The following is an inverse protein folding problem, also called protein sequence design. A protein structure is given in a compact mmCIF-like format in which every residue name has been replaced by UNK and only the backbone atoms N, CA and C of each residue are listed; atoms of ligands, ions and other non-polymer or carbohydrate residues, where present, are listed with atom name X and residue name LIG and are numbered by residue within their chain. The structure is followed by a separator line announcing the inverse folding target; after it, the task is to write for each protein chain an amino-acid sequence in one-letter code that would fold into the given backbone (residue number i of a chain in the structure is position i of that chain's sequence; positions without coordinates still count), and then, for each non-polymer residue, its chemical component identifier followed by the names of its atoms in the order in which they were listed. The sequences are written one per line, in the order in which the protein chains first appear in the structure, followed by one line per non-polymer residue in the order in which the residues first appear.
data_IF_632056632149
#
_entry.id   IF_632056632149
#
_cell.length_a   1.000
_cell.length_b   1.000
_cell.length_c   1.000
_cell.angle_alpha   90.00
_cell.angle_beta   90.00
_cell.angle_gamma   90.00
#
_symmetry.space_group_name_H-M   'P 1'
#
loop_
_entity.id
_entity.type
_entity.pdbx_description
1 polymer ?
#
# COMPACT_ATOMS: atom_id res chain seq x y z
N UNK A 1 9.87 -41.08 -4.39
CA UNK A 1 9.82 -40.58 -5.48
C UNK A 1 8.96 -39.05 -5.02
N UNK A 2 9.41 -37.77 -5.43
CA UNK A 2 8.56 -37.03 -4.97
C UNK A 2 7.93 -36.27 -5.62
N UNK A 3 6.62 -35.74 -5.44
CA UNK A 3 5.53 -34.79 -6.82
C UNK A 3 6.60 -34.25 -7.31
N UNK A 4 7.27 -33.38 -7.13
CA UNK A 4 7.94 -32.83 -7.86
C UNK A 4 8.84 -33.75 -8.78
N UNK A 5 9.35 -34.60 -8.18
CA UNK A 5 10.71 -35.43 -9.04
C UNK A 5 9.70 -36.55 -10.68
N UNK A 6 8.18 -37.05 -9.62
CA UNK A 6 7.21 -37.44 -10.64
C UNK A 6 6.89 -36.46 -12.09
N UNK A 7 6.38 -35.27 -11.52
CA UNK A 7 6.50 -34.28 -12.39
C UNK A 7 7.00 -33.83 -13.77
N UNK A 8 8.56 -33.97 -12.89
CA UNK A 8 9.81 -33.70 -13.60
C UNK A 8 10.03 -35.05 -14.55
N UNK A 9 9.93 -35.85 -14.30
CA UNK A 9 9.77 -37.22 -15.37
C UNK A 9 8.86 -37.54 -16.47
N UNK A 10 7.75 -37.60 -15.87
CA UNK A 10 6.62 -36.99 -16.96
C UNK A 10 7.16 -36.02 -18.11
N UNK A 11 7.34 -34.92 -17.60
CA UNK A 11 7.62 -33.62 -18.56
C UNK A 11 8.94 -34.33 -19.04
N UNK A 12 9.86 -34.40 -18.69
CA UNK A 12 10.99 -35.16 -19.69
C UNK A 12 10.77 -36.02 -20.79
N UNK A 13 9.40 -36.81 -20.79
CA UNK A 13 9.57 -38.17 -21.60
C UNK A 13 8.18 -36.70 -23.13
N UNK A 14 7.44 -36.69 -22.26
CA UNK A 14 6.71 -35.91 -23.73
C UNK A 14 7.33 -34.42 -24.07
N UNK A 15 8.23 -34.32 -23.12
CA UNK A 15 9.48 -32.75 -24.51
C UNK A 15 10.23 -33.75 -25.81
N UNK A 16 10.12 -34.86 -25.37
CA UNK A 16 10.98 -35.64 -26.58
C UNK A 16 9.97 -35.81 -27.61
N UNK A 17 8.92 -35.78 -27.40
CA UNK A 17 7.76 -36.53 -28.45
C UNK A 17 7.19 -35.06 -29.82
N UNK A 18 7.63 -35.86 -31.24
CA UNK A 18 7.20 -34.39 -31.75
C UNK A 18 5.51 -34.69 -32.16
N UNK A 19 5.10 -33.95 -32.40
CA UNK A 19 3.74 -33.59 -32.91
C UNK A 19 2.50 -34.20 -31.79
N UNK A 20 2.65 -33.36 -30.50
CA UNK A 20 2.17 -33.75 -29.54
C UNK A 20 0.27 -32.70 -29.66
N UNK A 21 -0.82 -33.84 -29.61
CA UNK A 21 -1.91 -32.87 -29.78
C UNK A 21 -2.16 -32.14 -28.75
N UNK A 22 -3.03 -30.84 -29.38
CA UNK A 22 -3.18 -29.37 -28.30
C UNK A 22 -3.21 -29.81 -26.74
N UNK A 23 -4.50 -30.59 -26.53
CA UNK A 23 -4.49 -30.91 -25.45
C UNK A 23 -3.63 -31.39 -24.46
N UNK A 24 -2.62 -32.38 -24.68
CA UNK A 24 -1.71 -32.60 -24.24
C UNK A 24 -0.64 -31.64 -24.06
N UNK A 25 -0.34 -30.70 -25.04
CA UNK A 25 0.27 -29.00 -25.14
C UNK A 25 -0.42 -28.66 -23.53
N UNK A 26 -1.92 -28.57 -23.61
CA UNK A 26 -2.08 -27.72 -22.07
C UNK A 26 -2.18 -28.80 -21.15
N UNK A 27 -2.36 -29.48 -20.57
CA UNK A 27 -2.00 -30.69 -20.00
C UNK A 27 -0.32 -30.49 -19.17
N UNK A 28 0.61 -30.28 -20.11
CA UNK A 28 1.86 -30.29 -20.16
C UNK A 28 2.21 -28.81 -19.56
N UNK A 29 1.81 -27.57 -19.89
CA UNK A 29 1.36 -26.42 -19.03
C UNK A 29 1.21 -26.47 -17.47
N UNK A 30 0.32 -27.03 -17.18
CA UNK A 30 -0.49 -27.04 -16.18
C UNK A 30 0.42 -28.30 -14.95
N UNK A 31 1.02 -29.67 -15.52
CA UNK A 31 1.65 -29.73 -14.76
C UNK A 31 3.47 -29.21 -15.05
N UNK A 32 4.06 -28.41 -15.70
CA UNK A 32 5.42 -27.16 -16.03
C UNK A 32 5.06 -26.41 -14.20
N UNK A 33 3.87 -26.31 -13.75
CA UNK A 33 3.10 -25.23 -12.91
C UNK A 33 3.32 -25.75 -11.91
N UNK A 34 2.55 -27.10 -12.09
CA UNK A 34 2.43 -28.20 -10.52
C UNK A 34 4.27 -28.41 -9.95
N UNK A 35 5.03 -28.12 -11.17
CA UNK A 35 6.28 -28.89 -10.49
C UNK A 35 6.94 -27.39 -9.96
N UNK A 36 6.66 -26.23 -9.86
CA UNK A 36 7.07 -25.14 -9.60
C UNK A 36 6.10 -24.99 -8.06
N UNK A 37 5.17 -25.69 -7.74
CA UNK A 37 5.04 -25.81 -6.56
C UNK A 37 3.29 -25.15 -6.21
N UNK A 38 2.46 -24.32 -7.41
CA UNK A 38 0.96 -23.96 -7.12
C UNK A 38 0.43 -25.12 -8.02
N UNK A 39 -0.91 -25.53 -7.70
CA UNK A 39 -1.61 -26.32 -8.20
C UNK A 39 -2.86 -25.41 -8.19
N UNK A 40 -3.72 -25.48 -9.63
CA UNK A 40 -5.08 -25.64 -9.31
C UNK A 40 -5.58 -24.34 -10.06
N UNK A 41 -5.23 -22.90 -10.50
CA UNK A 41 -6.55 -22.14 -11.07
C UNK A 41 -5.26 -21.27 -12.21
N UNK A 42 -4.86 -21.51 -13.32
CA UNK A 42 -4.72 -20.52 -14.19
C UNK A 42 -5.37 -19.17 -14.01
N UNK A 43 -4.62 -18.20 -13.64
CA UNK A 43 -4.97 -17.04 -13.14
C UNK A 43 -5.04 -16.13 -14.38
N UNK A 44 -5.50 -16.63 -15.34
CA UNK A 44 -5.70 -15.61 -16.80
C UNK A 44 -6.31 -14.61 -15.95
N UNK A 45 -6.15 -13.42 -16.75
CA UNK A 45 -7.17 -12.13 -16.47
C UNK A 45 -8.01 -11.88 -15.95
N UNK A 46 -8.58 -12.11 -16.63
CA UNK A 46 -10.48 -12.61 -17.01
C UNK A 46 -11.00 -13.39 -15.39
N UNK A 47 -9.75 -13.80 -15.29
CA UNK A 47 -10.16 -15.32 -13.93
C UNK A 47 -9.79 -14.09 -12.77
N UNK A 48 -8.65 -13.32 -12.47
CA UNK A 48 -8.82 -12.54 -11.66
C UNK A 48 -9.62 -11.54 -11.58
N UNK A 49 -9.85 -10.68 -12.48
CA UNK A 49 -10.85 -9.73 -12.58
C UNK A 49 -12.31 -9.97 -12.54
N UNK A 50 -12.90 -11.32 -12.65
CA UNK A 50 -14.34 -12.12 -12.68
C UNK A 50 -13.93 -12.49 -10.46
N UNK A 51 -13.03 -12.82 -9.89
CA UNK A 51 -12.99 -13.16 -8.69
C UNK A 51 -13.16 -11.98 -7.55
N UNK A 52 -12.39 -10.85 -8.29
CA UNK A 52 -12.16 -9.32 -7.70
C UNK A 52 -13.69 -9.18 -7.66
N UNK A 53 -14.16 -9.00 -8.95
CA UNK A 53 -15.68 -8.22 -9.10
C UNK A 53 -16.56 -9.21 -8.16
N UNK A 54 -16.32 -10.32 -8.27
CA UNK A 54 -17.28 -11.31 -7.22
C UNK A 54 -17.17 -10.69 -6.09
N UNK A 55 -16.14 -10.55 -5.13
CA UNK A 55 -16.08 -10.07 -4.18
C UNK A 55 -16.56 -8.39 -3.78
N UNK A 56 -16.48 -7.80 -4.56
CA UNK A 56 -16.55 -6.25 -4.79
C UNK A 56 -18.53 -6.68 -4.95
N UNK A 57 -19.27 -6.99 -5.41
CA UNK A 57 -20.60 -7.46 -5.66
C UNK A 57 -20.94 -7.51 -3.99
N UNK A 58 -20.03 -8.78 -3.69
CA UNK A 58 -20.62 -9.62 -2.40
C UNK A 58 -20.20 -8.43 -1.00
N UNK A 59 -19.15 -7.16 -0.88
CA UNK A 59 -18.46 -6.63 0.04
C UNK A 59 -18.90 -5.37 0.02
N UNK A 60 -19.13 -5.41 -1.43
CA UNK A 60 -19.50 -3.26 -1.33
C UNK A 60 -18.02 -2.64 -1.72
N UNK A 61 -17.13 -3.38 -1.38
CA UNK A 61 -15.77 -3.37 -1.59
C UNK A 61 -14.84 -3.94 -1.92
N UNK A 62 -13.20 -3.20 -2.83
CA UNK A 62 -12.75 -4.36 -3.01
C UNK A 62 -11.60 -4.52 -2.10
N UNK A 63 -10.82 -6.10 -2.27
CA UNK A 63 -10.59 -6.92 -1.47
C UNK A 63 -9.03 -6.23 -1.14
N UNK A 64 -8.85 -6.53 0.25
CA UNK A 64 -7.57 -5.57 1.05
C UNK A 64 -6.77 -6.83 0.88
N UNK A 65 -5.22 -5.96 0.74
CA UNK A 65 -3.86 -7.29 -0.02
C UNK A 65 -4.00 -8.48 0.94
N UNK A 66 -4.40 -8.15 2.13
CA UNK A 66 -4.29 -9.49 2.91
C UNK A 66 -5.28 -10.51 3.12
N UNK A 67 -6.51 -9.85 2.22
CA UNK A 67 -8.04 -11.01 1.86
C UNK A 67 -7.33 -11.70 0.44
N UNK A 68 -6.48 -10.91 -0.46
CA UNK A 68 -6.01 -11.72 -1.66
C UNK A 68 -5.54 -13.11 -1.33
N UNK A 69 -4.97 -12.86 0.09
CA UNK A 69 -4.06 -14.38 0.50
C UNK A 69 -5.14 -15.13 1.49
N UNK A 70 -5.86 -14.53 2.33
CA UNK A 70 -6.75 -15.58 3.19
C UNK A 70 -8.59 -15.83 2.72
N UNK A 71 -8.87 -15.12 1.24
CA UNK A 71 -9.90 -15.90 0.67
C UNK A 71 -9.30 -16.44 -0.63
N UNK A 72 -10.32 -17.78 -0.22
CA UNK A 72 -9.97 -19.07 -0.77
C UNK A 72 -10.62 -18.60 -2.59
N UNK A 73 -11.28 -18.21 -2.69
CA UNK A 73 -11.52 -17.96 -4.46
C UNK A 73 -10.77 -16.62 -5.01
N UNK A 74 -9.92 -15.65 -4.26
CA UNK A 74 -9.65 -14.75 -4.46
C UNK A 74 -7.85 -15.21 -4.87
N UNK A 75 -7.36 -14.08 -5.76
CA UNK A 75 -5.79 -14.99 -6.33
C UNK A 75 -5.13 -14.22 -5.25
N UNK A 76 -4.23 -15.03 -5.35
CA UNK A 76 -3.02 -14.22 -4.15
C UNK A 76 -2.18 -13.83 -4.46
N UNK A 77 -2.00 -12.53 -3.51
CA UNK A 77 -0.88 -11.11 -4.02
C UNK A 77 0.22 -11.37 -4.60
N UNK A 78 0.79 -12.41 -4.73
CA UNK A 78 2.61 -12.57 -5.42
C UNK A 78 1.97 -12.92 -6.93
N UNK A 79 0.64 -13.79 -6.87
CA UNK A 79 0.32 -14.00 -8.15
C UNK A 79 -0.39 -13.02 -9.43
N UNK A 80 -0.89 -11.88 -8.36
CA UNK A 80 -1.04 -10.24 -8.98
C UNK A 80 -0.26 -9.73 -9.44
N UNK A 81 0.85 -9.35 -8.50
CA UNK A 81 2.12 -9.15 -8.86
C UNK A 81 2.95 -9.50 -9.66
N UNK A 82 3.01 -11.05 -10.40
CA UNK A 82 3.41 -11.84 -11.43
C UNK A 82 2.87 -11.11 -12.17
N UNK A 83 1.31 -11.44 -12.83
CA UNK A 83 0.63 -11.15 -13.86
C UNK A 83 1.00 -9.59 -14.41
N UNK A 84 1.04 -9.21 -13.79
CA UNK A 84 0.54 -7.15 -13.95
C UNK A 84 2.11 -6.69 -13.45
N UNK A 85 2.93 -7.28 -13.29
CA UNK A 85 4.48 -6.31 -13.03
C UNK A 85 4.30 -5.72 -12.40
N UNK A 86 3.59 -5.44 -11.58
CA UNK A 86 3.22 -4.65 -10.30
C UNK A 86 2.50 -4.84 -8.86
N UNK A 87 2.59 -4.09 -7.58
CA UNK A 87 2.25 -4.83 -6.21
C UNK A 87 0.63 -4.72 -6.84
N UNK A 88 -0.16 -5.72 -5.89
CA UNK A 88 -1.50 -6.17 -5.86
C UNK A 88 -2.57 -4.70 -5.07
N UNK A 89 -2.07 -4.49 -4.27
CA UNK A 89 -2.44 -2.79 -3.65
C UNK A 89 -2.95 -1.71 -4.98
N UNK A 90 -1.72 -1.48 -5.40
CA UNK A 90 -1.35 -0.77 -6.98
C UNK A 90 -1.97 -1.40 -7.84
N UNK A 91 -2.34 -2.50 -8.52
CA UNK A 91 -3.22 -2.91 -9.38
C UNK A 91 -4.87 -2.70 -8.81
N UNK A 92 -5.44 -2.98 -7.70
CA UNK A 92 -6.40 -2.64 -7.14
C UNK A 92 -6.84 -1.54 -7.54
N UNK A 93 -6.14 -0.28 -6.75
CA UNK A 93 -6.17 0.68 -7.17
C UNK A 93 -6.37 1.84 -8.28
N UNK A 94 -5.34 1.08 -9.13
CA UNK A 94 -5.69 1.22 -10.81
C UNK A 94 -6.67 1.00 -11.35
N UNK A 95 -7.37 -0.84 -10.81
CA UNK A 95 -8.59 -0.98 -11.93
C UNK A 95 -9.65 -0.80 -11.11
N UNK A 96 -9.56 -0.25 -9.99
CA UNK A 96 -10.59 0.03 -9.42
C UNK A 96 -11.02 1.42 -8.78
N UNK A 97 -10.65 2.60 -9.68
CA UNK A 97 -10.69 3.64 -8.56
C UNK A 97 -11.99 4.52 -8.24
N UNK A 98 -11.59 4.74 -6.99
CA UNK A 98 -13.06 5.39 -6.10
C UNK A 98 -14.04 4.42 -5.75
N UNK A 99 -13.81 3.07 -5.92
CA UNK A 99 -14.51 2.10 -4.75
C UNK A 99 -14.38 2.18 -3.49
N UNK A 100 -15.50 1.92 -2.61
CA UNK A 100 -15.65 2.58 -1.14
C UNK A 100 -14.60 1.43 -0.33
N UNK A 101 -13.25 2.37 0.32
CA UNK A 101 -12.33 1.58 0.92
C UNK A 101 -11.34 1.34 0.15
N UNK A 102 -10.96 2.01 -0.90
CA UNK A 102 -9.98 2.26 -1.95
C UNK A 102 -8.86 3.14 -0.77
N UNK A 103 -7.74 3.75 -0.46
CA UNK A 103 -6.71 4.49 0.09
C UNK A 103 -7.33 5.74 -0.73
N UNK A 104 -7.07 5.74 -2.03
CA UNK A 104 -7.53 6.82 -2.87
C UNK A 104 -8.77 7.62 -2.14
N UNK A 105 -9.84 6.51 -2.20
CA UNK A 105 -11.38 6.50 -1.74
C UNK A 105 -11.40 7.73 0.17
N UNK A 106 -10.74 7.02 0.90
CA UNK A 106 -10.54 7.35 1.97
C UNK A 106 -10.62 8.85 2.45
N UNK A 107 -9.33 9.63 1.71
CA UNK A 107 -9.02 10.85 1.50
C UNK A 107 -9.32 11.66 0.07
N UNK A 108 -10.16 10.86 -0.30
CA UNK A 108 -10.74 11.97 -1.69
C UNK A 108 -11.48 13.16 -1.39
N UNK A 109 -10.67 14.18 -2.32
CA UNK A 109 -11.10 15.40 -1.45
C UNK A 109 -9.93 16.41 -0.53
N UNK A 110 -9.55 15.67 0.29
CA UNK A 110 -9.09 16.39 1.06
C UNK A 110 -8.17 16.98 0.31
N UNK A 111 -8.28 18.88 0.72
CA UNK A 111 -6.89 19.89 0.31
C UNK A 111 -5.68 19.60 1.34
N UNK A 112 -4.57 20.19 0.76
CA UNK A 112 -3.41 20.21 2.04
C UNK A 112 -3.60 21.13 3.09
N UNK A 113 -4.53 21.89 2.87
CA UNK A 113 -5.09 22.61 4.17
C UNK A 113 -5.52 21.85 5.18
N UNK A 114 -7.11 20.83 5.15
CA UNK A 114 -7.49 19.77 5.64
C UNK A 114 -6.53 19.32 6.18
N UNK A 115 -5.31 18.67 5.54
CA UNK A 115 -4.37 17.66 6.06
C UNK A 115 -3.86 18.61 7.11
N UNK A 116 -3.34 19.68 7.23
CA UNK A 116 -2.32 20.33 7.93
C UNK A 116 -3.32 20.62 9.45
N UNK A 117 -4.71 21.00 9.12
CA UNK A 117 -5.36 21.49 10.34
C UNK A 117 -5.51 19.94 11.06
N UNK A 118 -5.81 19.19 10.34
CA UNK A 118 -6.06 17.81 11.07
C UNK A 118 -4.71 16.94 11.59
N UNK A 119 -3.58 17.36 10.88
CA UNK A 119 -2.55 16.97 11.92
C UNK A 119 -2.02 18.18 12.94
N UNK A 120 -2.86 19.04 12.97
CA UNK A 120 -2.39 20.29 14.17
C UNK A 120 -3.58 19.83 15.31
N UNK A 121 -4.33 19.65 14.88
CA UNK A 121 -5.75 19.18 15.97
C UNK A 121 -4.94 17.78 16.65
N UNK A 122 -4.52 16.68 16.07
CA UNK A 122 -4.45 15.54 16.61
C UNK A 122 -2.83 15.45 16.78
N UNK A 123 -1.91 15.82 16.77
CA UNK A 123 -0.75 16.49 17.94
C UNK A 123 -0.90 16.95 18.91
N UNK A 124 -2.03 18.22 18.71
CA UNK A 124 -2.26 19.13 20.07
C UNK A 124 -2.77 17.80 20.86
N UNK A 125 -3.59 17.22 20.59
CA UNK A 125 -4.64 16.30 21.42
C UNK A 125 -3.95 15.20 21.78
N UNK A 126 -2.83 14.46 21.17
CA UNK A 126 -1.55 13.56 21.75
C UNK A 126 -0.50 13.71 22.50
N UNK A 127 0.22 15.23 21.93
CA UNK A 127 1.24 15.72 22.66
C UNK A 127 2.49 14.50 21.89
N UNK A 128 2.45 13.95 21.36
CA UNK A 128 3.56 12.73 20.66
C UNK A 128 4.98 12.17 21.38
N UNK A 129 5.48 11.71 21.54
CA UNK A 129 6.37 11.78 21.80
C UNK A 129 7.35 11.52 20.51
N UNK A 130 7.15 11.02 19.65
CA UNK A 130 7.21 10.65 18.64
C UNK A 130 6.74 9.96 17.18
N UNK A 131 7.55 10.43 16.17
CA UNK A 131 6.48 9.71 14.68
C UNK A 131 5.45 8.56 15.03
N UNK A 132 6.29 7.93 15.59
CA UNK A 132 5.38 5.92 15.41
C UNK A 132 4.47 6.06 16.61
N UNK A 133 4.61 7.02 18.08
CA UNK A 133 3.73 7.57 18.97
C UNK A 133 1.86 8.54 18.58
N UNK A 134 2.65 9.33 17.25
CA UNK A 134 1.26 9.54 16.82
C UNK A 134 0.66 9.08 16.09
N UNK A 135 1.36 7.82 15.19
CA UNK A 135 0.74 7.08 14.31
C UNK A 135 -0.18 5.87 14.89
N UNK A 136 0.51 5.24 16.22
CA UNK A 136 -0.20 4.30 17.51
C UNK A 136 -0.93 5.03 17.87
N UNK A 137 -1.30 6.19 17.87
CA UNK A 137 -2.41 6.64 19.21
C UNK A 137 -3.29 7.71 18.04
N UNK A 138 -2.98 8.05 16.82
CA UNK A 138 -4.12 9.04 16.30
C UNK A 138 -5.63 8.46 16.16
N UNK A 139 -6.51 9.18 15.68
CA UNK A 139 -7.64 8.55 15.68
C UNK A 139 -8.60 7.90 14.81
N UNK A 140 -9.14 6.85 14.29
CA UNK A 140 -9.75 6.52 12.54
C UNK A 140 -10.27 7.37 12.09
N UNK A 141 -10.13 7.35 10.95
CA UNK A 141 -9.82 8.42 9.74
C UNK A 141 -8.74 9.72 10.06
N UNK A 142 -8.06 9.58 10.65
CA UNK A 142 -6.86 10.77 10.32
C UNK A 142 -5.68 10.00 9.85
N UNK A 143 -5.23 10.38 8.79
CA UNK A 143 -4.17 9.95 7.79
C UNK A 143 -2.93 9.40 8.78
N UNK A 144 -2.11 8.56 8.81
CA UNK A 144 -0.43 8.73 8.47
C UNK A 144 0.18 9.58 8.86
N UNK A 145 1.37 10.23 9.55
CA UNK A 145 2.42 11.29 9.45
C UNK A 145 2.91 10.99 7.85
N UNK A 146 3.15 9.94 7.48
CA UNK A 146 3.86 9.83 5.90
C UNK A 146 2.85 10.05 4.96
N UNK A 147 1.98 9.56 5.49
CA UNK A 147 0.60 10.16 4.24
C UNK A 147 0.51 11.22 4.20
N UNK A 148 0.12 12.16 5.08
CA UNK A 148 0.36 14.05 5.75
C UNK A 148 1.85 14.30 4.55
N UNK A 149 2.88 13.75 5.45
CA UNK A 149 3.91 14.51 4.73
C UNK A 149 4.33 14.37 3.33
N UNK A 150 4.17 13.45 2.57
CA UNK A 150 3.79 12.90 1.22
C UNK A 150 3.18 13.94 0.57
N UNK A 151 1.87 13.75 1.15
CA UNK A 151 0.98 15.19 0.06
C UNK A 151 1.14 16.86 0.63
N UNK A 152 2.02 16.86 1.54
CA UNK A 152 2.28 18.16 2.01
C UNK A 152 4.02 18.75 1.99
N UNK A 153 4.49 17.82 0.93
CA UNK A 153 5.59 17.95 0.07
C UNK A 153 6.71 18.04 0.94
N UNK A 154 6.84 17.95 2.06
CA UNK A 154 7.64 16.97 3.24
C UNK A 154 8.62 15.84 3.31
N UNK A 155 9.05 15.40 4.15
CA UNK A 155 9.93 14.61 3.70
C UNK A 155 10.70 13.46 5.17
N UNK A 156 10.36 15.13 6.03
CA UNK A 156 10.82 14.84 7.55
C UNK A 156 9.83 14.72 8.81
N UNK A 157 10.25 13.92 9.70
CA UNK A 157 8.98 14.42 10.92
C UNK A 157 8.60 15.83 11.56
N UNK A 158 9.91 16.31 11.58
CA UNK A 158 10.44 17.69 11.57
C UNK A 158 9.87 18.41 11.15
N UNK A 159 10.06 18.68 9.62
CA UNK A 159 9.99 19.51 8.67
C UNK A 159 8.07 19.33 8.10
N UNK A 160 7.75 18.79 8.98
CA UNK A 160 5.89 18.12 9.24
C UNK A 160 5.44 19.63 10.03
N UNK A 161 6.19 18.92 11.33
CA UNK A 161 5.68 19.45 13.00
C UNK A 161 6.55 21.35 12.27
N UNK A 162 7.19 21.74 12.02
CA UNK A 162 7.53 22.79 11.64
C UNK A 162 6.41 23.51 10.50
N UNK A 163 5.79 22.86 9.40
CA UNK A 163 5.13 23.22 8.71
C UNK A 163 3.88 23.61 9.13
N UNK A 164 3.64 22.53 9.98
CA UNK A 164 2.42 22.88 10.54
C UNK A 164 2.39 23.55 11.84
N UNK A 165 3.37 24.50 12.56
CA UNK A 165 3.63 25.55 13.19
C UNK A 165 3.75 24.60 14.90
N UNK A 166 3.58 23.35 15.13
CA UNK A 166 3.87 22.86 16.03
C UNK A 166 5.03 22.42 16.56
N UNK A 167 6.07 23.21 16.06
CA UNK A 167 7.42 22.86 16.43
C UNK A 167 8.08 24.29 15.45
N UNK A 168 8.70 24.63 16.60
CA UNK A 168 9.16 25.99 15.99
C UNK A 168 11.03 25.70 15.35
N UNK A 169 11.23 26.61 14.23
CA UNK A 169 12.25 26.57 13.32
C UNK A 169 13.74 27.04 14.40
N UNK A 170 14.82 26.29 14.71
CA UNK A 170 15.76 26.80 14.78
C UNK A 170 16.88 27.87 13.94
N UNK A 171 16.78 28.49 14.33
CA UNK A 171 17.00 30.27 13.33
C UNK A 171 18.59 29.83 13.56
N UNK A 172 19.62 30.42 13.04
CA UNK A 172 20.92 30.62 13.24
C UNK A 172 21.79 31.37 13.85
N UNK A 173 20.84 31.89 14.86
CA UNK A 173 21.74 32.31 16.13
C UNK A 173 20.82 32.37 17.33
N UNK A 174 20.36 31.08 17.84
CA UNK A 174 19.77 30.48 18.55
C UNK A 174 18.28 30.93 19.04
N UNK A 175 17.31 31.83 17.90
CA UNK A 175 16.05 31.97 17.68
C UNK A 175 15.15 30.84 17.87
N UNK A 176 13.88 30.93 18.28
CA UNK A 176 12.96 29.60 18.02
C UNK A 176 12.19 30.77 17.17
N UNK A 177 11.77 30.47 15.72
CA UNK A 177 11.00 30.85 15.02
C UNK A 177 9.73 30.02 14.30
N UNK A 178 9.01 30.83 15.01
CA UNK A 178 7.16 29.31 14.58
C UNK A 178 6.91 30.68 12.89
N UNK A 179 6.45 29.55 12.46
CA UNK A 179 6.15 29.94 10.67
C UNK A 179 4.91 28.92 10.81
N UNK A 180 3.82 29.90 10.04
CA UNK A 180 3.04 29.48 9.17
C UNK A 180 3.06 30.30 8.07
N UNK A 181 2.27 29.42 6.90
CA UNK A 181 2.90 29.48 5.20
C UNK A 181 3.78 30.81 5.33
N UNK A 182 4.90 30.57 5.66
CA UNK A 182 6.36 31.17 5.64
C UNK A 182 5.92 32.60 5.95
N UNK A 183 4.89 33.08 6.99
CA UNK A 183 4.98 34.45 7.77
C UNK A 183 5.33 34.18 9.23
N UNK A 184 6.84 34.56 9.33
CA UNK A 184 7.40 34.40 10.88
C UNK A 184 5.86 34.90 12.01
N UNK A 185 5.43 34.10 12.85
CA UNK A 185 4.32 34.60 13.94
C UNK A 185 4.90 34.68 15.23
N UNK A 186 5.63 34.49 15.61
CA UNK A 186 6.61 34.79 16.76
C UNK A 186 8.46 34.39 17.06
N UNK A 187 8.96 35.03 17.94
CA UNK A 187 10.55 34.93 17.55
C UNK A 187 10.79 34.91 19.11
N UNK A 188 11.00 33.93 19.62
CA UNK A 188 11.14 33.64 21.08
C UNK A 188 12.95 33.47 21.13
N UNK A 189 13.34 34.67 21.68
CA UNK A 189 14.88 34.52 22.33
C UNK A 189 15.19 34.13 23.06
N UNK A 190 15.84 32.68 23.25
CA UNK A 190 16.53 31.95 24.22
C UNK A 190 17.57 33.07 25.16
N UNK A 191 16.97 33.48 26.10
CA UNK A 191 18.15 33.79 27.08
C UNK A 191 19.09 32.81 27.44
N UNK A 192 20.30 33.13 27.07
CA UNK A 192 21.69 31.96 28.10
C UNK A 192 21.79 32.66 29.03
N UNK A 193 20.78 31.98 30.29
CA UNK A 193 20.86 31.92 31.89
C UNK A 193 22.78 31.81 31.80
N UNK A 194 23.50 32.92 32.54
CA UNK A 194 24.80 32.96 32.58
C UNK A 194 25.10 32.49 34.06
#
# INVERSE_FOLDING_TARGET
MTRKQAISAVLGYLDRQPDLPQELCKAILILKEMRNGMPGKIWTDEAIREAVERFMEEHGRPPKVKELDTVEYLPPHPVVARQYGMTAGKWLEKNYPGAKGSLSGRYKGLTPEDLKEMFIAEYKRLAPSSEEDFDRRRQDGVPSWHYMAKQLEVDRWNELRELCGVMPKVGRSGERIFLVDGHVLEVEHVKQDT
#
